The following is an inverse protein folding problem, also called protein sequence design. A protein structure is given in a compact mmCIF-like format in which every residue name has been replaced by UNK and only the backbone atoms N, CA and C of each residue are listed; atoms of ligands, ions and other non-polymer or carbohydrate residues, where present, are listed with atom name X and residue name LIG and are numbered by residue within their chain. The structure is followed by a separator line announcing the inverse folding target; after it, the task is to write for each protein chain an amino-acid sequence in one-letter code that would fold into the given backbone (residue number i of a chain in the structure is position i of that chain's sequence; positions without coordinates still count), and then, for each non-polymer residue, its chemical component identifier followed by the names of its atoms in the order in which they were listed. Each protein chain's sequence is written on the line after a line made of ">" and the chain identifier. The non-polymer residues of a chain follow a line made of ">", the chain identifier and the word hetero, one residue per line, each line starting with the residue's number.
data_IF_087299454515
#
_entry.id   IF_087299454515
#
_cell.length_a   1.000
_cell.length_b   1.000
_cell.length_c   1.000
_cell.angle_alpha   90.00
_cell.angle_beta   90.00
_cell.angle_gamma   90.00
#
_symmetry.space_group_name_H-M   'P 1'
#
loop_
_entity.id
_entity.type
_entity.pdbx_description
1 polymer ?
#
# COMPACT_ATOMS: atom_id res chain seq x y z
N UNK A 1 8.17 -2.53 -2.12
CA UNK A 1 8.14 -2.96 -0.62
C UNK A 1 8.63 -1.81 0.45
N UNK A 2 8.49 -1.25 0.53
CA UNK A 2 9.00 -0.93 2.49
C UNK A 2 8.96 -1.77 3.40
N UNK A 3 9.14 -2.75 4.32
CA UNK A 3 8.45 -3.16 5.09
C UNK A 3 9.38 -2.36 6.60
N UNK A 4 8.33 -1.46 7.01
CA UNK A 4 8.68 -0.81 8.48
C UNK A 4 8.57 -2.23 9.33
N UNK A 5 9.36 -2.81 9.90
CA UNK A 5 9.40 -4.00 10.77
C UNK A 5 10.61 -3.20 11.77
N UNK A 6 10.92 -3.26 12.95
CA UNK A 6 11.42 -3.25 14.34
C UNK A 6 12.79 -4.11 14.07
N UNK A 7 14.12 -3.88 13.03
CA UNK A 7 15.13 -5.11 12.65
C UNK A 7 16.12 -5.15 13.64
N UNK A 8 16.16 -6.24 14.44
CA UNK A 8 17.06 -6.63 14.94
C UNK A 8 18.50 -6.77 14.02
N UNK A 9 19.45 -6.19 14.02
CA UNK A 9 20.64 -6.64 13.48
C UNK A 9 21.31 -8.12 13.99
N UNK A 10 21.90 -9.09 13.69
CA UNK A 10 22.68 -10.35 14.05
C UNK A 10 24.13 -8.90 14.46
N UNK A 11 24.31 -8.47 15.65
CA UNK A 11 25.34 -8.27 15.89
C UNK A 11 26.43 -8.82 16.52
N UNK A 12 27.59 -8.55 15.41
CA UNK A 12 28.90 -8.31 16.30
C UNK A 12 29.21 -7.08 16.75
N UNK A 13 29.35 -6.99 18.32
CA UNK A 13 29.71 -5.67 18.39
C UNK A 13 28.65 -4.86 19.32
N UNK A 14 29.12 -4.71 20.29
CA UNK A 14 28.01 -4.12 21.37
C UNK A 14 27.58 -2.48 21.54
N UNK A 15 26.23 -2.55 21.32
CA UNK A 15 25.68 -0.91 21.08
C UNK A 15 24.48 -0.97 21.50
N UNK A 16 23.71 0.21 22.35
CA UNK A 16 22.23 0.53 22.59
C UNK A 16 21.72 0.95 21.52
N UNK A 17 20.70 0.65 21.09
CA UNK A 17 19.83 1.49 19.96
C UNK A 17 18.93 0.61 19.07
N UNK A 18 17.86 0.78 19.27
CA UNK A 18 17.40 -0.28 17.77
C UNK A 18 16.81 0.74 16.66
N UNK A 19 17.72 0.88 15.92
CA UNK A 19 17.11 2.00 14.82
C UNK A 19 16.78 1.06 13.65
N UNK A 20 15.46 1.52 13.54
CA UNK A 20 14.82 0.97 11.78
C UNK A 20 15.17 1.18 10.80
N UNK A 21 15.61 0.39 10.42
CA UNK A 21 16.27 0.62 8.54
C UNK A 21 15.30 0.58 7.71
N UNK A 22 14.68 1.97 7.83
CA UNK A 22 13.96 1.76 6.26
C UNK A 22 14.47 2.11 5.36
N UNK A 23 13.82 1.14 3.42
CA UNK A 23 14.63 1.16 2.66
C UNK A 23 14.94 0.09 1.92
N UNK A 24 14.68 -1.27 2.79
CA UNK A 24 15.08 -2.55 2.44
C UNK A 24 13.98 -3.17 1.46
N UNK A 25 14.49 -3.74 0.41
CA UNK A 25 13.11 -4.39 -0.46
C UNK A 25 13.16 -5.67 -0.52
N UNK A 26 12.79 -6.35 0.53
CA UNK A 26 12.75 -7.68 0.33
C UNK A 26 12.34 -8.05 -1.23
N UNK A 27 13.07 -9.39 -1.43
CA UNK A 27 12.82 -10.33 -2.29
C UNK A 27 12.72 -11.58 -2.32
N UNK A 28 13.04 -12.03 -0.83
CA UNK A 28 12.73 -13.60 -0.39
C UNK A 28 12.49 -13.91 0.63
N UNK A 29 11.44 -14.69 0.74
CA UNK A 29 11.19 -14.73 2.14
C UNK A 29 10.86 -16.40 2.23
N UNK A 30 11.61 -17.11 3.35
CA UNK A 30 11.70 -18.27 3.74
C UNK A 30 11.34 -18.75 5.17
N UNK A 31 10.88 -19.70 5.13
CA UNK A 31 10.93 -20.29 6.47
C UNK A 31 12.06 -21.26 7.24
N UNK A 32 12.82 -21.30 7.99
CA UNK A 32 13.76 -21.96 8.59
C UNK A 32 13.45 -22.67 9.99
N UNK A 33 12.96 -23.21 10.05
CA UNK A 33 12.62 -24.23 11.55
C UNK A 33 11.12 -23.24 12.15
N UNK A 34 11.34 -22.53 13.49
CA UNK A 34 10.69 -22.02 13.61
C UNK A 34 11.22 -19.91 13.35
N UNK A 35 11.89 -20.09 12.76
CA UNK A 35 12.00 -18.21 12.19
C UNK A 35 11.74 -17.80 10.19
N UNK A 36 11.19 -16.72 10.63
CA UNK A 36 11.31 -16.19 9.31
C UNK A 36 12.66 -15.37 8.58
N UNK A 37 13.25 -15.88 7.27
CA UNK A 37 14.58 -15.23 6.80
C UNK A 37 13.81 -15.04 5.96
N UNK A 38 14.34 -13.41 5.52
CA UNK A 38 14.81 -12.44 4.77
C UNK A 38 15.59 -11.97 3.93
N UNK A 39 15.71 -11.78 2.86
CA UNK A 39 16.89 -11.59 2.01
C UNK A 39 16.86 -10.18 0.92
N UNK A 40 17.30 -9.72 0.36
CA UNK A 40 17.34 -8.45 -0.50
C UNK A 40 18.26 -9.25 -1.89
N UNK A 41 17.97 -9.06 -2.91
CA UNK A 41 18.56 -9.20 -3.76
C UNK A 41 20.35 -8.43 -4.10
N UNK A 42 20.86 -9.35 -4.74
CA UNK A 42 22.48 -8.71 -5.04
C UNK A 42 23.16 -8.33 -3.61
N UNK A 43 22.60 -8.51 -2.52
CA UNK A 43 23.22 -8.38 -1.26
C UNK A 43 23.24 -9.15 -0.42
N UNK A 44 24.25 -9.33 0.32
CA UNK A 44 24.65 -10.13 1.58
C UNK A 44 23.40 -9.70 2.90
N UNK A 45 22.79 -8.95 2.76
CA UNK A 45 22.24 -8.54 3.88
C UNK A 45 20.99 -9.61 4.09
N UNK A 46 20.54 -10.31 5.01
CA UNK A 46 19.33 -11.00 5.21
C UNK A 46 19.31 -10.71 7.28
N UNK A 47 17.65 -10.66 6.93
CA UNK A 47 17.29 -10.75 8.08
C UNK A 47 16.54 -12.13 8.75
N UNK A 48 16.81 -12.73 9.92
CA UNK A 48 15.88 -13.69 10.74
C UNK A 48 14.76 -13.06 11.86
N UNK A 49 14.28 -13.65 11.97
CA UNK A 49 13.05 -13.42 13.01
C UNK A 49 12.18 -13.98 13.10
N UNK A 50 11.63 -14.17 14.75
CA UNK A 50 10.83 -15.25 15.60
C UNK A 50 9.29 -15.30 14.78
N UNK A 51 8.92 -14.06 14.72
CA UNK A 51 7.66 -13.17 14.27
C UNK A 51 7.95 -12.40 12.83
N UNK A 52 6.45 -12.88 11.97
CA UNK A 52 6.55 -11.53 10.92
C UNK A 52 5.44 -11.26 11.28
N UNK A 53 5.26 -10.05 10.69
CA UNK A 53 4.13 -9.18 10.99
C UNK A 53 3.70 -8.44 9.80
N UNK A 54 2.36 -8.69 8.39
CA UNK A 54 2.10 -7.95 7.57
C UNK A 54 1.68 -7.17 7.48
N UNK A 55 1.86 -5.71 7.31
CA UNK A 55 0.84 -4.07 7.29
C UNK A 55 -0.03 -4.34 5.39
N UNK A 56 0.42 -4.58 5.47
CA UNK A 56 -0.27 -4.78 3.38
C UNK A 56 -0.74 -6.40 2.50
N UNK A 57 -1.63 -6.64 2.29
CA UNK A 57 -1.88 -7.74 1.68
C UNK A 57 -0.97 -8.25 0.45
N UNK A 58 -0.03 -7.33 -0.01
CA UNK A 58 0.42 -7.72 -1.13
C UNK A 58 1.51 -9.26 -1.38
N UNK A 59 1.96 -9.58 0.01
CA UNK A 59 2.88 -11.05 -0.24
C UNK A 59 1.53 -12.03 0.17
N UNK A 60 0.87 -11.96 0.37
CA UNK A 60 -0.62 -12.89 0.86
C UNK A 60 -1.61 -12.63 -0.63
N UNK A 61 -1.55 -12.41 -1.26
CA UNK A 61 -2.93 -12.20 -2.58
C UNK A 61 -2.47 -12.38 -3.72
N UNK A 62 -3.16 -13.37 -4.74
CA UNK A 62 -2.83 -13.81 -5.95
C UNK A 62 -2.46 -12.48 -7.04
N UNK A 63 -2.58 -11.04 -6.47
CA UNK A 63 -2.61 -10.29 -7.81
C UNK A 63 -0.99 -9.49 -7.81
N UNK A 64 -0.34 -10.10 -7.07
CA UNK A 64 1.18 -9.89 -6.35
C UNK A 64 2.15 -10.65 -7.46
N UNK A 65 1.50 -12.11 -7.50
CA UNK A 65 2.39 -12.40 -9.12
C UNK A 65 2.17 -11.99 -10.37
N UNK A 66 1.48 -11.07 -10.80
CA UNK A 66 1.31 -9.95 -12.04
C UNK A 66 2.66 -9.44 -12.20
N UNK A 67 3.00 -9.13 -10.48
CA UNK A 67 4.56 -7.97 -10.65
C UNK A 67 5.83 -8.35 -10.07
N UNK A 68 5.43 -9.61 -9.57
CA UNK A 68 6.87 -10.39 -9.40
C UNK A 68 6.71 -11.53 -9.88
N UNK A 69 7.95 -12.09 -10.15
CA UNK A 69 8.55 -13.09 -10.65
C UNK A 69 8.60 -14.49 -9.73
N UNK A 70 6.65 -14.45 -9.58
CA UNK A 70 6.84 -15.92 -8.34
C UNK A 70 5.87 -16.83 -8.78
N UNK A 71 6.32 -18.32 -8.53
CA UNK A 71 5.30 -19.14 -8.86
C UNK A 71 4.05 -19.15 -8.37
N UNK A 72 4.16 -19.13 -7.03
CA UNK A 72 2.84 -18.83 -5.79
C UNK A 72 2.88 -17.87 -5.24
N UNK A 73 1.79 -17.45 -4.61
CA UNK A 73 1.70 -16.12 -3.72
C UNK A 73 2.87 -16.15 -2.56
N UNK A 74 3.90 -15.14 -2.50
CA UNK A 74 5.29 -15.24 -1.57
C UNK A 74 5.29 -16.11 -0.22
N UNK A 75 4.11 -16.15 0.57
CA UNK A 75 3.81 -16.52 2.08
C UNK A 75 3.11 -17.61 1.05
N UNK A 76 2.82 -18.42 0.72
CA UNK A 76 2.45 -20.23 -0.13
C UNK A 76 3.63 -20.63 0.07
N UNK A 77 4.74 -20.33 -0.82
CA UNK A 77 6.40 -20.66 -1.10
C UNK A 77 7.07 -20.08 0.30
N UNK A 78 6.74 -19.67 1.29
CA UNK A 78 7.87 -19.86 2.44
C UNK A 78 7.01 -20.70 3.28
N UNK A 79 5.40 -21.25 3.56
CA UNK A 79 4.89 -21.79 4.21
C UNK A 79 3.48 -22.79 2.88
N UNK A 80 4.10 -24.05 2.63
CA UNK A 80 3.50 -24.72 1.69
C UNK A 80 1.62 -25.11 2.40
N UNK A 81 1.04 -25.43 1.64
CA UNK A 81 -0.50 -25.86 2.23
C UNK A 81 -0.33 -26.87 2.91
N UNK A 82 -0.95 -26.92 4.14
CA UNK A 82 -1.58 -27.97 5.11
C UNK A 82 -0.28 -27.83 5.94
N UNK A 83 0.49 -26.92 6.19
CA UNK A 83 1.55 -26.59 7.46
C UNK A 83 0.66 -25.97 8.28
N UNK A 84 -0.28 -24.82 7.88
CA UNK A 84 -0.64 -24.19 9.04
C UNK A 84 -2.25 -23.26 8.40
N UNK A 85 -3.27 -24.55 9.22
CA UNK A 85 -4.58 -24.41 8.48
C UNK A 85 -5.19 -22.84 8.76
N UNK A 86 -4.53 -22.36 9.83
CA UNK A 86 -5.47 -20.60 10.12
C UNK A 86 -4.42 -20.07 8.66
N UNK A 87 -3.26 -20.24 8.34
CA UNK A 87 -2.46 -19.48 7.34
C UNK A 87 -3.57 -19.88 5.85
N UNK A 88 -3.64 -20.69 5.91
CA UNK A 88 -4.51 -21.49 4.62
C UNK A 88 -6.03 -21.15 4.24
N UNK A 89 -6.72 -20.25 5.57
CA UNK A 89 -7.63 -20.07 5.30
C UNK A 89 -7.53 -18.52 4.81
N UNK A 90 -6.61 -17.70 5.63
CA UNK A 90 -6.58 -16.58 5.83
C UNK A 90 -5.97 -16.28 4.29
N UNK A 91 -5.04 -17.33 3.13
CA UNK A 91 -5.14 -16.84 2.31
C UNK A 91 -6.10 -17.01 1.18
N UNK A 92 -6.91 -18.33 1.85
CA UNK A 92 -8.27 -18.04 0.83
C UNK A 92 -8.99 -17.16 0.43
N UNK A 93 -8.84 -16.45 1.77
CA UNK A 93 -10.11 -15.08 2.41
C UNK A 93 -9.42 -14.03 1.40
N UNK A 94 -8.14 -13.95 2.05
CA UNK A 94 -7.82 -12.69 0.66
C UNK A 94 -7.34 -12.83 -0.40
N UNK A 95 -7.16 -13.99 -0.87
CA UNK A 95 -7.42 -14.64 -2.62
C UNK A 95 -8.94 -14.00 -3.59
N UNK A 96 -9.94 -14.03 -2.19
CA UNK A 96 -11.13 -13.41 -2.61
C UNK A 96 -11.64 -11.47 -2.76
N UNK A 97 -10.31 -11.24 -1.73
CA UNK A 97 -10.74 -9.54 -1.80
C UNK A 97 -10.06 -9.04 -3.13
N UNK A 98 -11.72 -8.38 -3.10
CA UNK A 98 -11.22 -6.81 -4.86
C UNK A 98 -10.86 -6.20 -3.41
N UNK A 99 -10.07 -5.07 -4.41
CA UNK A 99 -10.04 -3.35 -3.74
C UNK A 99 -9.50 -2.39 -5.00
N UNK A 100 -10.31 -1.45 -4.88
CA UNK A 100 -10.22 -0.47 -5.99
C UNK A 100 -8.77 -0.24 -6.32
N UNK A 101 -8.53 -0.04 -7.49
CA UNK A 101 -7.67 1.12 -8.32
C UNK A 101 -7.28 2.04 -8.61
N UNK A 102 -6.08 2.54 -8.24
CA UNK A 102 -6.32 4.26 -8.65
C UNK A 102 -5.04 4.75 -8.66
N UNK A 103 -5.13 5.50 -9.96
CA UNK A 103 -4.07 6.26 -10.77
C UNK A 103 -3.75 7.40 -9.61
N UNK A 104 -3.20 8.14 -9.06
CA UNK A 104 -2.79 9.45 -8.25
C UNK A 104 -1.89 10.38 -8.67
N UNK A 105 -2.21 11.22 -9.70
CA UNK A 105 -1.64 12.30 -10.46
C UNK A 105 -0.96 13.17 -8.98
N UNK A 106 0.45 13.32 -8.96
CA UNK A 106 0.65 14.31 -7.96
C UNK A 106 0.86 15.64 -8.20
N UNK A 107 0.93 16.95 -7.96
CA UNK A 107 1.55 18.20 -7.82
C UNK A 107 2.14 19.09 -7.07
N UNK A 108 3.08 19.38 -7.10
CA UNK A 108 3.36 20.91 -6.67
C UNK A 108 3.33 21.96 -6.89
N UNK A 109 1.95 22.90 -6.62
CA UNK A 109 1.64 24.07 -7.22
C UNK A 109 2.58 24.90 -6.45
N UNK A 110 3.07 26.00 -7.01
CA UNK A 110 3.49 27.20 -6.48
C UNK A 110 2.41 28.47 -6.46
N UNK A 111 1.47 27.84 -4.83
CA UNK A 111 0.42 28.87 -4.96
C UNK A 111 0.09 28.49 -3.49
N UNK A 112 -0.32 29.42 -2.72
CA UNK A 112 -0.93 29.33 -1.07
C UNK A 112 -2.22 28.83 -1.04
N UNK A 113 -2.69 27.94 -0.47
CA UNK A 113 -3.92 26.95 -0.54
C UNK A 113 -4.83 27.26 0.78
N UNK A 114 -4.64 27.86 1.62
CA UNK A 114 -5.26 27.98 2.51
C UNK A 114 -6.64 28.34 2.79
N UNK A 115 -6.79 29.13 1.65
CA UNK A 115 -8.22 29.65 1.34
C UNK A 115 -8.64 28.42 0.21
N UNK A 116 -7.94 27.72 -0.42
CA UNK A 116 -8.79 26.83 -1.58
C UNK A 116 -9.72 25.47 -0.53
N UNK A 117 -10.36 24.98 -1.21
CA UNK A 117 -11.29 23.65 -0.71
C UNK A 117 -10.19 22.50 -0.32
N UNK A 118 -10.22 21.79 0.65
CA UNK A 118 -9.50 20.32 0.70
C UNK A 118 -9.78 19.54 0.00
N UNK A 119 -10.49 19.77 -0.70
CA UNK A 119 -11.07 18.26 -1.34
C UNK A 119 -12.26 18.85 -2.25
N UNK A 120 -11.86 18.52 -3.43
CA UNK A 120 -13.00 18.86 -4.28
C UNK A 120 -13.86 17.10 -4.95
N UNK A 121 -14.74 17.24 -5.08
CA UNK A 121 -15.70 16.00 -5.15
C UNK A 121 -16.10 15.84 -6.66
N UNK A 122 -16.12 15.02 -7.85
CA UNK A 122 -17.02 15.42 -8.63
C UNK A 122 -17.87 14.07 -8.84
N UNK A 123 -19.37 14.91 -9.25
CA UNK A 123 -20.52 13.80 -9.50
C UNK A 123 -20.38 12.46 -9.78
N UNK A 124 -20.85 11.55 -9.30
CA UNK A 124 -20.70 10.29 -10.16
C UNK A 124 -20.51 10.08 -11.73
N UNK A 125 -21.69 11.40 -12.43
CA UNK A 125 -21.89 11.55 -14.20
C UNK A 125 -20.04 11.88 -14.20
N UNK A 126 -19.66 12.92 -13.88
CA UNK A 126 -18.67 13.60 -13.84
C UNK A 126 -16.96 12.76 -13.73
N UNK A 127 -17.36 11.56 -12.49
CA UNK A 127 -16.40 10.66 -12.29
C UNK A 127 -16.36 9.78 -13.51
N UNK A 128 -17.47 9.21 -13.99
CA UNK A 128 -17.65 7.89 -15.09
C UNK A 128 -17.12 8.80 -16.35
N UNK A 129 -17.04 10.00 -16.47
CA UNK A 129 -16.91 10.95 -18.01
C UNK A 129 -15.40 11.02 -18.10
N UNK A 130 -15.19 11.50 -16.71
CA UNK A 130 -13.75 11.78 -16.68
C UNK A 130 -12.81 11.18 -16.13
N UNK A 131 -13.05 9.71 -15.42
CA UNK A 131 -12.54 8.81 -14.87
C UNK A 131 -11.85 9.11 -13.97
N UNK A 132 -11.94 10.11 -13.15
CA UNK A 132 -11.63 11.01 -11.62
C UNK A 132 -12.38 11.03 -10.80
N UNK A 133 -11.96 10.76 -9.52
CA UNK A 133 -12.65 10.89 -8.29
C UNK A 133 -13.03 12.21 -7.69
N UNK A 134 -12.01 12.55 -7.72
CA UNK A 134 -11.81 13.88 -6.35
C UNK A 134 -9.81 14.79 -6.86
N UNK A 135 -10.17 15.68 -6.60
CA UNK A 135 -8.85 16.22 -6.19
C UNK A 135 -8.83 16.79 -5.07
N UNK A 136 -7.81 16.16 -4.12
CA UNK A 136 -7.09 16.74 -2.97
C UNK A 136 -6.17 17.99 -2.83
N UNK A 137 -5.97 18.85 -2.42
CA UNK A 137 -5.76 20.34 -1.85
C UNK A 137 -4.82 19.81 -0.32
N UNK A 138 -3.54 19.93 -0.45
CA UNK A 138 -3.10 20.19 0.74
C UNK A 138 -1.88 21.19 0.82
N UNK A 139 -2.58 22.28 1.72
CA UNK A 139 -1.60 23.64 1.93
C UNK A 139 0.13 22.86 2.48
N UNK A 140 1.27 23.35 1.94
CA UNK A 140 2.52 23.03 2.12
C UNK A 140 3.20 23.97 3.00
N UNK A 141 4.38 24.18 3.82
CA UNK A 141 5.30 24.91 4.19
C UNK A 141 5.37 26.11 2.72
N UNK A 142 6.17 27.22 2.88
CA UNK A 142 6.67 28.00 1.93
C UNK A 142 5.33 28.17 0.86
N UNK A 143 4.32 28.37 1.42
CA UNK A 143 3.17 29.06 0.48
C UNK A 143 3.14 28.06 -0.81
N UNK A 144 3.31 26.78 -0.54
CA UNK A 144 2.98 25.89 -1.59
C UNK A 144 1.75 24.93 -1.34
N UNK A 145 1.32 24.49 -2.68
CA UNK A 145 0.33 23.47 -1.75
C UNK A 145 0.19 22.26 -2.95
N UNK A 146 0.02 20.94 -2.45
CA UNK A 146 0.17 19.45 -3.28
C UNK A 146 -0.96 19.54 -3.22
N UNK A 147 -0.94 18.50 -4.91
CA UNK A 147 -2.21 18.94 -5.49
C UNK A 147 -2.32 17.54 -5.69
N UNK A 148 -3.53 16.06 -5.13
CA UNK A 148 -3.51 15.17 -5.80
C UNK A 148 -4.47 14.74 -5.76
N UNK A 149 -4.56 14.23 -7.45
CA UNK A 149 -5.94 14.15 -8.32
C UNK A 149 -5.98 11.93 -8.28
N UNK A 150 -7.37 12.01 -7.92
CA UNK A 150 -7.46 10.44 -7.66
C UNK A 150 -8.13 10.32 -8.74
N UNK A 151 -7.57 9.44 -9.97
CA UNK A 151 -7.75 8.54 -11.23
C UNK A 151 -8.22 7.74 -10.83
N UNK A 152 -9.40 7.37 -11.90
CA UNK A 152 -10.07 5.08 -11.52
C UNK A 152 -9.58 5.08 -12.84
N UNK A 153 -9.00 3.70 -12.24
CA UNK A 153 -8.76 2.75 -12.98
C UNK A 153 -9.51 2.55 -14.03
N UNK A 154 -8.76 2.58 -15.50
CA UNK A 154 -9.11 1.81 -16.80
C UNK A 154 -9.20 0.46 -17.00
N UNK A 155 -8.40 -0.32 -16.11
CA UNK A 155 -8.89 -1.95 -15.99
C UNK A 155 -8.46 -2.73 -17.07
N UNK A 156 -6.91 -1.97 -17.28
CA UNK A 156 -5.97 -2.41 -18.33
C UNK A 156 -4.97 -3.15 -17.31
N UNK A 157 -4.68 -4.35 -18.07
CA UNK A 157 -3.57 -5.38 -17.27
C UNK A 157 -2.05 -4.38 -16.89
N UNK A 158 -1.92 -4.47 -15.78
CA UNK A 158 -0.45 -3.94 -15.37
C UNK A 158 0.68 -4.82 -15.35
N UNK A 159 1.60 -5.09 -16.08
CA UNK A 159 2.81 -6.07 -16.25
C UNK A 159 4.25 -4.73 -16.00
N UNK A 160 5.29 -5.68 -15.31
CA UNK A 160 6.62 -5.22 -14.82
C UNK A 160 6.93 -3.83 -16.59
N UNK A 161 6.89 -4.42 -17.54
CA UNK A 161 6.90 -4.32 -18.94
C UNK A 161 6.03 -2.79 -19.40
N UNK A 162 4.67 -2.93 -19.44
CA UNK A 162 3.62 -2.13 -19.36
C UNK A 162 3.59 -1.04 -18.50
N UNK A 163 3.87 -1.15 -17.10
CA UNK A 163 4.12 -0.39 -16.08
C UNK A 163 4.24 1.11 -16.62
N UNK A 164 5.82 1.32 -16.77
CA UNK A 164 5.89 2.26 -17.23
C UNK A 164 5.27 3.33 -18.63
N UNK A 165 5.17 2.68 -19.36
CA UNK A 165 4.40 3.61 -20.72
C UNK A 165 2.91 4.04 -20.34
N UNK A 166 2.35 3.14 -19.29
CA UNK A 166 0.80 3.44 -18.90
C UNK A 166 0.98 4.92 -17.61
N UNK A 167 2.21 4.40 -17.34
CA UNK A 167 2.11 5.60 -16.15
C UNK A 167 2.47 7.48 -16.71
N UNK A 168 3.19 7.32 -17.56
CA UNK A 168 3.34 8.43 -18.67
C UNK A 168 1.91 8.55 -19.38
N UNK A 169 1.50 8.18 -20.14
CA UNK A 169 -0.20 8.12 -20.65
C UNK A 169 -0.92 8.59 -19.53
N UNK A 170 -1.34 7.95 -18.37
CA UNK A 170 -2.18 8.58 -17.56
C UNK A 170 -1.58 9.55 -16.90
N UNK A 171 -0.36 9.83 -16.55
CA UNK A 171 0.03 11.35 -16.44
C UNK A 171 -0.49 12.49 -17.37
N UNK A 172 -0.34 12.13 -18.56
CA UNK A 172 -0.36 13.49 -19.53
C UNK A 172 -2.05 13.09 -19.88
N UNK A 173 -3.06 12.07 -19.85
CA UNK A 173 -4.50 12.22 -19.22
C UNK A 173 -4.57 12.86 -18.16
N UNK A 174 -4.55 12.89 -17.18
CA UNK A 174 -4.76 13.39 -15.98
C UNK A 174 -4.34 14.95 -15.97
N UNK A 175 -3.01 15.15 -16.49
CA UNK A 175 -2.90 16.76 -16.62
C UNK A 175 -3.77 17.42 -17.40
N UNK A 176 -4.21 17.39 -18.74
CA UNK A 176 -5.09 17.45 -19.97
C UNK A 176 -6.53 17.85 -19.04
N UNK A 177 -6.86 17.19 -18.41
CA UNK A 177 -8.01 17.08 -17.63
C UNK A 177 -8.03 18.32 -16.41
N UNK A 178 -7.15 18.73 -16.13
CA UNK A 178 -6.94 19.83 -14.91
C UNK A 178 -7.56 21.00 -15.68
N UNK A 179 -7.32 21.69 -16.73
CA UNK A 179 -7.99 23.16 -17.24
C UNK A 179 -9.90 22.79 -17.28
N UNK A 180 -10.09 21.74 -17.16
CA UNK A 180 -11.49 21.39 -17.75
C UNK A 180 -12.03 21.36 -16.17
N UNK A 181 -11.40 20.62 -15.59
CA UNK A 181 -11.96 20.39 -14.08
C UNK A 181 -11.83 21.38 -12.77
N UNK A 182 -10.78 22.28 -13.02
CA UNK A 182 -10.54 23.70 -12.36
C UNK A 182 -11.45 25.02 -12.62
N UNK A 183 -12.00 25.01 -13.92
CA UNK A 183 -12.74 25.96 -14.47
C UNK A 183 -13.39 27.16 -13.67
N UNK A 184 -13.73 26.66 -12.31
CA UNK A 184 -14.34 27.54 -11.27
C UNK A 184 -13.37 28.27 -10.45
N UNK A 185 -12.08 27.31 -10.17
CA UNK A 185 -10.67 28.11 -9.91
C UNK A 185 -9.79 28.63 -10.86
N UNK A 186 -9.69 29.91 -10.67
CA UNK A 186 -8.58 30.35 -12.48
C UNK A 186 -7.45 30.84 -11.72
N UNK A 187 -7.68 30.65 -9.96
CA UNK A 187 -5.97 31.03 -9.64
C UNK A 187 -5.31 29.40 -9.38
N UNK A 188 -5.99 29.16 -9.06
CA UNK A 188 -5.77 27.35 -9.23
C UNK A 188 -5.22 26.59 -10.29
N UNK A 189 -6.14 27.25 -11.41
CA UNK A 189 -6.19 26.55 -12.80
C UNK A 189 -4.49 27.13 -13.57
N UNK A 190 -4.45 28.30 -12.78
CA UNK A 190 -3.11 29.05 -13.36
C UNK A 190 -1.86 28.42 -12.46
N UNK A 191 -2.16 28.14 -11.43
CA UNK A 191 -1.11 27.44 -10.74
C UNK A 191 -0.59 26.21 -11.31
N UNK A 192 -1.41 24.98 -11.83
CA UNK A 192 -1.66 24.18 -12.52
C UNK A 192 -0.57 24.01 -13.82
N UNK A 193 -0.45 25.04 -14.31
CA UNK A 193 0.34 25.38 -15.46
C UNK A 193 1.87 25.28 -15.09
N UNK A 194 2.09 26.01 -13.64
CA UNK A 194 3.68 26.12 -13.10
C UNK A 194 3.89 25.29 -12.43
N UNK A 195 3.21 23.80 -12.23
CA UNK A 195 3.47 23.09 -11.25
C UNK A 195 4.58 21.99 -11.53
N UNK A 196 4.68 21.66 -10.67
CA UNK A 196 6.20 20.15 -10.91
C UNK A 196 5.41 19.27 -10.55
N UNK A 197 5.73 18.18 -11.41
CA UNK A 197 5.38 16.56 -11.33
C UNK A 197 5.86 16.64 -10.89
N UNK A 198 5.71 15.68 -9.42
CA UNK A 198 5.82 14.54 -8.73
C UNK A 198 5.45 12.85 -9.13
N UNK A 199 4.78 13.43 -10.51
CA UNK A 199 4.64 12.04 -11.00
C UNK A 199 3.34 11.29 -10.93
N UNK A 200 3.04 10.65 -11.18
CA UNK A 200 2.01 9.24 -11.29
C UNK A 200 2.14 8.17 -10.21
N UNK A 201 1.28 7.58 -9.68
CA UNK A 201 1.52 6.50 -8.59
C UNK A 201 0.17 5.42 -8.97
N UNK A 202 0.47 4.47 -9.21
CA UNK A 202 -0.52 3.32 -9.36
C UNK A 202 -0.51 2.27 -7.98
N UNK A 203 -2.00 2.52 -7.09
CA UNK A 203 -2.13 1.96 -6.26
C UNK A 203 -3.26 0.61 -6.85
N UNK A 204 -2.36 -0.39 -7.21
CA UNK A 204 -3.33 -1.74 -7.18
C UNK A 204 -4.17 -2.37 -6.34
N UNK A 205 -4.20 -1.61 -5.11
CA UNK A 205 -4.54 -2.19 -4.07
C UNK A 205 -4.94 -0.73 -3.08
N UNK A 206 -5.86 0.03 -4.15
CA UNK A 206 -5.86 1.66 -2.85
C UNK A 206 -6.74 1.57 -1.63
N UNK A 207 -7.72 0.58 -1.80
CA UNK A 207 -8.71 0.38 -0.64
C UNK A 207 -9.53 -1.10 -0.85
N UNK A 208 -9.67 -1.83 0.13
CA UNK A 208 -9.91 -2.82 -0.19
C UNK A 208 -11.88 -3.06 -0.22
N UNK A 209 -12.26 -3.65 -0.63
CA UNK A 209 -14.26 -3.49 -1.22
C UNK A 209 -15.09 -4.64 -0.69
N UNK A 210 -14.75 -5.95 -0.16
CA UNK A 210 -15.19 -6.52 -0.02
C UNK A 210 -14.04 -8.06 0.90
N UNK A 211 -14.71 -9.10 1.12
CA UNK A 211 -13.96 -10.26 2.01
C UNK A 211 -13.02 -9.98 2.79
N UNK A 212 -13.12 -9.05 3.60
CA UNK A 212 -12.03 -8.64 5.36
C UNK A 212 -11.94 -9.77 5.55
N UNK A 213 -10.54 -9.63 5.66
CA UNK A 213 -9.59 -11.30 6.50
C UNK A 213 -10.31 -11.15 7.89
N UNK A 214 -11.00 -11.97 8.86
CA UNK A 214 -11.57 -11.94 9.74
C UNK A 214 -10.75 -11.89 10.64
N UNK A 215 -11.00 -11.40 12.08
CA UNK A 215 -10.04 -10.99 12.78
C UNK A 215 -9.58 -12.19 14.05
N UNK A 216 -10.34 -13.47 13.85
CA UNK A 216 -9.75 -14.78 13.94
C UNK A 216 -8.53 -15.26 13.60
N UNK A 217 -8.61 -14.30 12.03
CA UNK A 217 -7.54 -15.02 11.35
C UNK A 217 -6.03 -13.98 11.19
N UNK A 218 -6.33 -13.08 12.56
CA UNK A 218 -4.67 -11.88 12.13
C UNK A 218 -3.40 -12.86 12.81
N UNK A 219 -3.87 -13.39 13.52
CA UNK A 219 -2.59 -14.10 13.68
C UNK A 219 -2.39 -15.98 13.49
N UNK A 220 -1.28 -15.83 13.11
CA UNK A 220 -1.34 -17.85 12.29
C UNK A 220 -0.61 -18.21 13.34
N UNK A 221 -0.45 -19.13 14.41
CA UNK A 221 0.19 -19.46 15.45
C UNK A 221 1.32 -20.44 14.82
N UNK A 222 0.98 -21.46 13.94
CA UNK A 222 1.91 -21.92 13.71
C UNK A 222 3.21 -21.69 12.95
N UNK A 223 2.70 -20.64 11.84
CA UNK A 223 4.07 -20.45 11.08
C UNK A 223 4.39 -19.19 12.11
N UNK A 224 3.90 -18.17 12.76
CA UNK A 224 4.38 -16.97 13.95
C UNK A 224 3.93 -15.88 12.69
N UNK A 225 2.96 -16.12 12.22
CA UNK A 225 2.55 -14.65 11.20
C UNK A 225 1.67 -13.80 11.38
N UNK A 226 1.37 -12.66 11.38
CA UNK A 226 0.51 -11.76 11.85
C UNK A 226 0.78 -11.15 10.48
N UNK A 227 -1.46 -10.50 10.80
CA UNK A 227 -2.17 -9.76 9.52
C UNK A 227 -2.70 -8.52 10.22
N UNK A 228 -2.21 -7.46 10.11
CA UNK A 228 -2.63 -5.45 10.03
C UNK A 228 -3.06 -5.11 9.12
N UNK A 229 -3.67 -4.35 8.77
CA UNK A 229 -4.42 -3.22 7.91
C UNK A 229 -5.73 -3.29 7.69
N UNK A 230 -6.39 -1.79 6.98
CA UNK A 230 -7.29 -1.75 6.25
C UNK A 230 -8.08 -2.96 5.82
N UNK A 231 -7.96 -3.81 5.85
CA UNK A 231 -8.54 -5.27 4.86
C UNK A 231 -9.08 -6.59 5.72
N UNK A 232 -8.43 -5.94 7.04
CA UNK A 232 -8.96 -6.55 8.62
C UNK A 232 -10.26 -6.29 8.26
N UNK A 233 -10.81 -7.28 8.84
CA UNK A 233 -12.71 -7.29 9.44
C UNK A 233 -12.57 -6.54 10.61
N UNK A 234 -13.82 -5.67 10.97
CA UNK A 234 -14.12 -4.45 11.67
C UNK A 234 -14.42 -3.05 11.82
N UNK A 235 -14.54 -2.42 12.14
CA UNK A 235 -14.96 -0.67 12.27
C UNK A 235 -13.93 0.35 11.74
N UNK A 236 -13.70 0.44 10.21
CA UNK A 236 -13.15 1.41 9.67
C UNK A 236 -12.50 0.35 8.69
N UNK A 237 -13.41 -0.68 8.30
CA UNK A 237 -12.96 -1.68 7.07
C UNK A 237 -12.34 -0.85 6.26
N UNK A 238 -11.09 -0.85 5.10
CA UNK A 238 -10.57 -0.07 4.52
C UNK A 238 -10.40 1.55 4.12
N UNK A 239 -10.44 1.96 5.10
CA UNK A 239 -9.60 3.04 5.99
C UNK A 239 -8.75 2.97 7.13
N UNK A 240 -7.85 4.04 7.08
CA UNK A 240 -6.70 4.16 8.12
C UNK A 240 -7.23 4.08 9.42
N UNK A 241 -7.99 4.22 9.74
CA UNK A 241 -8.71 3.73 11.30
C UNK A 241 -8.68 2.76 11.66
N UNK A 242 -9.65 1.42 10.20
CA UNK A 242 -9.62 -0.33 10.24
C UNK A 242 -7.80 -0.62 10.52
N UNK A 243 -7.29 -0.33 9.71
CA UNK A 243 -5.54 -0.25 9.80
C UNK A 243 -5.47 -0.03 10.99
N UNK A 244 -5.48 0.56 11.97
CA UNK A 244 -4.68 1.35 13.36
C UNK A 244 -5.63 0.50 14.33
N UNK A 245 -7.05 0.12 14.23
CA UNK A 245 -7.61 -1.09 14.79
C UNK A 245 -7.26 -2.22 14.79
N UNK A 246 -6.70 -2.67 13.58
CA UNK A 246 -6.43 -4.11 13.42
C UNK A 246 -4.92 -4.16 14.14
N UNK A 247 -4.30 -3.30 13.79
CA UNK A 247 -2.73 -3.32 14.60
C UNK A 247 -2.50 -3.47 15.78
N UNK A 248 -3.77 -2.52 16.51
CA UNK A 248 -3.62 -2.72 18.45
C UNK A 248 -4.34 -3.94 18.42
N UNK A 249 -5.54 -4.65 17.84
CA UNK A 249 -5.96 -5.87 18.17
C UNK A 249 -4.88 -7.42 18.15
N UNK A 250 -3.76 -6.89 16.87
CA UNK A 250 -2.87 -8.22 16.96
C UNK A 250 -1.87 -7.32 18.20
N UNK A 251 -1.23 -6.49 18.26
CA UNK A 251 -0.55 -6.38 18.92
C UNK A 251 -1.04 -6.98 20.67
N UNK A 252 -1.91 -6.46 20.88
CA UNK A 252 -3.38 -6.91 22.00
C UNK A 252 -3.10 -8.80 22.03
N UNK A 253 -2.95 -9.81 20.82
CA UNK A 253 -3.00 -11.07 20.87
C UNK A 253 -1.30 -11.73 21.11
N UNK A 254 -0.35 -10.89 20.74
CA UNK A 254 1.11 -10.75 20.78
C UNK A 254 1.94 -10.71 22.45
N UNK A 255 1.24 -9.80 23.00
CA UNK A 255 1.05 -9.64 24.44
C UNK A 255 0.93 -10.68 24.76
N UNK A 256 -0.20 -11.05 24.93
CA UNK A 256 -1.10 -12.05 25.81
C UNK A 256 -0.30 -13.68 25.58
N UNK A 257 -0.05 -13.77 24.41
CA UNK A 257 1.18 -15.06 24.27
C UNK A 257 2.36 -14.89 24.34
N UNK A 258 2.93 -13.83 24.86
CA UNK A 258 4.19 -13.73 25.60
C UNK A 258 4.03 -13.46 26.91
N UNK A 259 2.61 -14.03 27.67
CA UNK A 259 2.96 -13.88 29.13
C UNK A 259 2.84 -15.46 29.35
#
# INVERSE_FOLDING_TARGET
>A
LALRGQLCPREHGSGNGGAGRAGRRIRTLQRDGNHWCLSEDGSDWQLRASRLVLSGSLLAHPRSLAMLDWRQVPLREAVPAGQDPDLDQALGTLAKSRADVRWNLMLDLPLNGDQLPRQIWLTPEAQAHWRVERLVLQPQADNRTGLVMHGLDSGEPITPQTQPVLLKQEEARLRELLPQLLQQWPDLQGACKAAESLGVMRWGASRPLDHPLPQSLQWCDASALGFCGDYVEGPGFGRAEGALRSAVNLAQILVTQAA
#
